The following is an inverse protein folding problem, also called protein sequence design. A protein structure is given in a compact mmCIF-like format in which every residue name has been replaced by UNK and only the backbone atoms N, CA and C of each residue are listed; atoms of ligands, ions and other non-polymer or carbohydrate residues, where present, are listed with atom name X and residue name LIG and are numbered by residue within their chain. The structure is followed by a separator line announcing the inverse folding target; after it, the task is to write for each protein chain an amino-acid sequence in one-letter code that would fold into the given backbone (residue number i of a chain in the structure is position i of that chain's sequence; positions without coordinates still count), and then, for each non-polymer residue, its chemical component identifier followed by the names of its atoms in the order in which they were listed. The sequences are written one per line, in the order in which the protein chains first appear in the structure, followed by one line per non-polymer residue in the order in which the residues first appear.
data_IF_828562846932
#
_entry.id   IF_828562846932
#
_cell.length_a   1.000
_cell.length_b   1.000
_cell.length_c   1.000
_cell.angle_alpha   90.00
_cell.angle_beta   90.00
_cell.angle_gamma   90.00
#
_symmetry.space_group_name_H-M   'P 1'
#
loop_
_entity.id
_entity.type
_entity.pdbx_description
1 polymer ?
#
# COMPACT_ATOMS: atom_id res chain seq x y z
N UNK A 1 10.57 4.00 7.29
CA UNK A 1 11.50 5.11 7.81
C UNK A 1 12.49 4.72 9.18
N UNK A 2 12.64 5.96 9.35
CA UNK A 2 12.88 5.64 10.83
C UNK A 2 12.04 5.50 11.89
N UNK A 3 12.38 4.04 12.65
CA UNK A 3 11.16 3.86 13.35
C UNK A 3 10.18 5.41 14.57
N UNK A 4 9.14 5.67 14.20
CA UNK A 4 8.25 6.44 15.17
C UNK A 4 8.32 7.88 14.23
N UNK A 5 9.24 7.98 13.37
CA UNK A 5 9.20 9.12 12.42
C UNK A 5 8.07 9.41 11.66
N UNK A 6 7.45 10.58 11.34
CA UNK A 6 6.42 11.23 10.45
C UNK A 6 6.63 11.45 9.46
N UNK A 7 8.49 11.64 9.24
CA UNK A 7 8.66 12.16 7.75
C UNK A 7 8.68 11.14 6.51
N UNK A 8 8.34 11.39 5.47
CA UNK A 8 8.38 10.84 4.43
C UNK A 8 8.15 12.05 3.17
N UNK A 9 8.90 11.42 2.35
CA UNK A 9 9.92 12.77 1.37
C UNK A 9 8.60 12.44 -0.27
N UNK A 10 7.13 13.72 0.24
CA UNK A 10 5.93 13.87 -0.24
C UNK A 10 5.71 15.23 -0.22
N UNK A 11 5.50 15.84 -1.22
CA UNK A 11 4.59 17.20 -1.04
C UNK A 11 3.20 17.61 -1.71
N UNK A 12 2.58 18.10 -1.19
CA UNK A 12 1.30 18.32 -2.03
C UNK A 12 1.30 19.73 -3.17
N UNK A 13 0.67 19.04 -3.99
CA UNK A 13 1.01 19.90 -5.65
C UNK A 13 -0.85 20.35 -5.68
N UNK A 14 -1.38 21.52 -5.62
CA UNK A 14 -2.59 22.17 -6.13
C UNK A 14 -2.23 22.19 -7.70
N UNK A 15 -3.50 21.24 -7.98
CA UNK A 15 -3.81 21.37 -9.70
C UNK A 15 -4.45 22.77 -9.90
N UNK A 16 -5.03 22.70 -11.17
CA UNK A 16 -5.71 23.99 -11.88
C UNK A 16 -6.61 24.13 -10.98
N UNK A 17 -6.51 25.76 -10.71
CA UNK A 17 -7.63 26.48 -10.01
C UNK A 17 -8.10 25.72 -8.84
N UNK A 18 -7.02 25.23 -7.76
CA UNK A 18 -6.69 24.36 -6.74
C UNK A 18 -8.30 22.99 -6.96
N UNK A 19 -8.61 22.69 -7.94
CA UNK A 19 -9.94 21.95 -7.85
C UNK A 19 -9.54 20.49 -7.56
N UNK A 20 -8.37 20.33 -7.18
CA UNK A 20 -7.71 18.93 -6.87
C UNK A 20 -6.17 19.00 -6.35
N UNK A 21 -5.87 18.88 -5.34
CA UNK A 21 -4.64 18.56 -4.44
C UNK A 21 -3.99 16.99 -5.42
N UNK A 22 -2.85 16.57 -5.40
CA UNK A 22 -1.85 16.15 -5.90
C UNK A 22 -0.98 16.04 -4.64
N UNK A 23 -0.37 14.48 -4.34
CA UNK A 23 0.70 14.07 -3.88
C UNK A 23 1.76 13.96 -4.53
N UNK A 24 2.96 14.35 -4.60
CA UNK A 24 4.04 14.19 -5.53
C UNK A 24 4.96 13.48 -4.29
N UNK A 25 5.22 11.85 -4.49
CA UNK A 25 5.90 11.29 -3.57
C UNK A 25 7.37 10.70 -4.22
N UNK A 26 8.14 10.18 -3.57
CA UNK A 26 9.45 10.01 -3.83
C UNK A 26 8.78 8.19 -3.85
N UNK A 27 9.46 7.48 -4.96
CA UNK A 27 9.01 6.36 -5.39
C UNK A 27 9.58 5.49 -4.26
N UNK A 28 8.67 4.17 -3.33
CA UNK A 28 8.90 3.47 -2.27
C UNK A 28 10.26 2.80 -2.17
N UNK A 29 10.84 3.18 -1.27
CA UNK A 29 12.33 2.15 -0.96
C UNK A 29 11.88 0.84 0.05
N UNK A 30 12.94 0.32 -0.11
CA UNK A 30 12.56 -0.97 1.00
C UNK A 30 12.01 -0.59 2.14
N UNK A 31 12.85 0.39 2.63
CA UNK A 31 12.69 1.06 4.28
C UNK A 31 11.93 2.09 4.49
N UNK A 32 11.07 2.55 3.24
CA UNK A 32 10.16 3.39 3.26
C UNK A 32 8.56 3.15 2.32
N UNK A 33 8.33 1.81 1.91
CA UNK A 33 7.38 1.05 1.80
C UNK A 33 6.25 1.06 2.67
N UNK A 34 6.40 0.96 4.01
CA UNK A 34 5.79 1.39 5.39
C UNK A 34 4.91 2.46 5.27
N UNK A 35 5.91 3.30 5.51
CA UNK A 35 5.26 5.14 5.13
C UNK A 35 4.71 5.44 4.45
N UNK A 36 4.96 4.64 2.41
CA UNK A 36 4.12 5.10 1.50
C UNK A 36 2.47 4.82 1.69
N UNK A 37 2.58 3.28 2.35
CA UNK A 37 0.96 3.18 2.45
C UNK A 37 0.26 3.60 3.45
N UNK A 38 0.88 3.89 4.76
CA UNK A 38 0.49 4.34 5.72
C UNK A 38 -0.15 5.99 5.37
N UNK A 39 0.29 6.49 4.38
CA UNK A 39 0.26 7.98 3.71
C UNK A 39 -0.84 7.97 2.75
N UNK A 40 -1.07 7.13 1.86
CA UNK A 40 -1.92 6.68 1.01
C UNK A 40 -3.45 6.22 2.28
N UNK A 41 -3.44 5.73 3.10
CA UNK A 41 -4.42 5.29 4.07
C UNK A 41 -4.79 6.63 4.61
N UNK A 42 -3.71 7.67 5.05
CA UNK A 42 -4.03 8.57 6.44
C UNK A 42 -4.44 10.15 5.31
N UNK A 43 -3.64 10.08 3.98
CA UNK A 43 -4.31 11.44 2.57
C UNK A 43 -6.26 10.87 1.86
N UNK A 44 -5.99 9.38 2.59
CA UNK A 44 -7.29 8.91 1.65
C UNK A 44 -7.20 8.93 0.15
N UNK A 45 -5.59 8.44 -0.31
CA UNK A 45 -5.67 8.46 -1.97
C UNK A 45 -6.00 7.50 -2.32
N UNK A 46 -6.93 7.51 -3.31
CA UNK A 46 -8.14 6.52 -4.04
C UNK A 46 -7.09 6.15 -5.43
N UNK A 47 -6.11 6.86 -5.83
CA UNK A 47 -5.34 6.55 -7.29
C UNK A 47 -3.78 6.82 -6.93
N UNK A 48 -2.97 5.81 -7.33
CA UNK A 48 -1.88 5.69 -7.28
C UNK A 48 -1.19 6.06 -8.40
N UNK A 49 -0.93 6.96 -9.53
CA UNK A 49 0.28 6.79 -10.49
C UNK A 49 1.65 6.22 -10.42
N UNK A 50 2.16 5.36 -10.68
CA UNK A 50 3.55 5.35 -10.90
C UNK A 50 4.11 5.71 -12.22
N UNK A 51 5.16 6.51 -11.99
CA UNK A 51 5.68 7.03 -13.74
C UNK A 51 7.16 6.44 -13.86
N UNK A 52 7.39 5.46 -12.95
CA UNK A 52 9.04 5.17 -13.05
C UNK A 52 8.93 3.17 -12.78
N UNK A 53 10.00 3.28 -13.50
CA UNK A 53 10.11 1.58 -13.71
C UNK A 53 11.06 0.99 -12.21
N UNK A 54 10.48 -0.23 -12.04
CA UNK A 54 11.30 -0.88 -10.53
C UNK A 54 12.70 -1.04 -11.02
N UNK A 55 13.19 -1.25 -12.11
CA UNK A 55 14.80 -1.46 -12.41
C UNK A 55 14.52 -0.36 -13.65
N UNK A 56 15.60 0.45 -13.66
CA UNK A 56 16.06 0.83 -14.82
C UNK A 56 17.83 1.28 -15.48
N UNK A 57 17.93 1.16 -16.96
CA UNK A 57 19.66 0.85 -16.78
C UNK A 57 20.15 -0.11 -15.45
N UNK A 58 20.15 -0.91 -15.32
CA UNK A 58 20.62 -1.66 -14.34
C UNK A 58 20.58 -1.39 -12.68
N UNK A 59 19.84 -0.04 -12.33
CA UNK A 59 20.04 0.27 -11.29
C UNK A 59 18.21 -0.11 -10.67
N UNK A 60 17.93 -0.31 -9.62
CA UNK A 60 16.59 -0.37 -8.62
C UNK A 60 16.29 1.24 -8.54
N UNK A 61 15.44 1.74 -8.92
CA UNK A 61 15.09 3.07 -8.74
C UNK A 61 13.57 3.00 -8.03
N UNK A 62 12.65 1.78 -7.75
CA UNK A 62 11.79 1.80 -7.05
C UNK A 62 11.89 -0.14 -6.30
N UNK A 63 10.98 0.07 -4.98
CA UNK A 63 10.98 -1.53 -4.27
C UNK A 63 9.60 -1.77 -4.88
N UNK A 64 9.45 -3.08 -5.25
CA UNK A 64 8.11 -3.72 -5.53
C UNK A 64 7.03 -3.52 -4.09
N UNK A 65 6.38 -2.56 -3.54
CA UNK A 65 5.16 -2.23 -3.10
C UNK A 65 3.81 -2.43 -2.80
N UNK A 66 3.66 -3.89 -4.03
CA UNK A 66 2.84 -4.05 -3.78
C UNK A 66 2.46 -5.60 -3.85
N UNK A 67 1.84 -6.67 -3.87
CA UNK A 67 0.97 -7.94 -4.06
C UNK A 67 0.83 -8.11 -5.19
N UNK A 68 1.20 -9.38 -6.03
CA UNK A 68 0.09 -9.43 -7.24
C UNK A 68 -0.93 -9.87 -6.77
N UNK A 69 -2.16 -10.49 -7.68
CA UNK A 69 -3.16 -11.47 -7.42
C UNK A 69 -3.22 -12.51 -6.96
N UNK A 70 -1.84 -13.19 -7.25
CA UNK A 70 -2.00 -14.37 -7.07
C UNK A 70 -0.84 -15.10 -5.34
N UNK A 71 -0.45 -13.49 -4.87
CA UNK A 71 0.15 -13.64 -4.10
C UNK A 71 -0.50 -13.10 -2.37
N UNK A 72 0.23 -13.51 -1.73
CA UNK A 72 -0.44 -13.64 0.32
C UNK A 72 -0.84 -11.90 0.18
N UNK A 73 -1.45 -11.33 1.14
CA UNK A 73 -2.00 -9.62 1.45
C UNK A 73 -0.12 -9.61 1.98
N UNK A 74 -0.08 -7.95 1.17
CA UNK A 74 1.09 -7.70 2.11
C UNK A 74 0.51 -6.99 3.15
N UNK A 75 0.99 -7.36 4.14
CA UNK A 75 0.67 -6.53 5.37
C UNK A 75 1.85 -5.67 5.97
N UNK A 76 1.18 -4.42 5.86
CA UNK A 76 1.74 -3.02 6.45
C UNK A 76 2.15 -2.72 8.12
N UNK A 77 2.88 -2.38 8.84
CA UNK A 77 2.87 -2.04 9.72
C UNK A 77 2.21 -2.82 10.74
N UNK A 78 2.27 -4.15 10.59
CA UNK A 78 1.36 -5.36 11.67
C UNK A 78 -0.11 -4.60 11.56
N UNK A 79 -0.96 -4.08 10.89
CA UNK A 79 -2.40 -3.98 10.94
C UNK A 79 -2.66 -3.48 9.43
N UNK A 80 -2.24 -2.89 8.61
CA UNK A 80 -2.95 -2.29 7.34
C UNK A 80 -2.20 -3.56 6.27
N UNK A 81 -3.81 -4.26 6.03
CA UNK A 81 -3.66 -5.24 4.83
C UNK A 81 -3.78 -4.60 3.57
N UNK A 82 -3.18 -5.09 2.65
CA UNK A 82 -3.34 -4.77 1.14
C UNK A 82 -3.52 -5.78 0.30
N UNK A 83 -4.58 -6.30 -0.17
CA UNK A 83 -4.39 -7.05 -1.02
C UNK A 83 -4.99 -6.69 -2.56
N UNK A 84 -4.49 -7.53 -3.30
CA UNK A 84 -4.66 -6.94 -5.26
C UNK A 84 -5.56 -8.14 -5.39
N UNK A 85 -6.68 -7.44 -6.30
CA UNK A 85 -8.11 -7.63 -6.67
C UNK A 85 -7.83 -8.30 -8.27
N UNK A 86 -7.36 -7.37 -8.57
CA UNK A 86 -7.00 -7.79 -10.28
C UNK A 86 -5.74 -6.84 -10.52
N UNK A 87 -5.57 -7.24 -11.99
CA UNK A 87 -4.33 -6.86 -12.41
C UNK A 87 -4.65 -7.21 -13.78
N UNK A 88 -4.34 -5.89 -14.43
CA UNK A 88 -4.93 -5.72 -15.85
C UNK A 88 -3.28 -5.15 -16.51
N UNK A 89 -2.91 -6.43 -17.57
CA UNK A 89 -1.48 -5.24 -18.49
C UNK A 89 -1.77 -5.10 -19.73
N UNK A 90 -1.44 -3.53 -19.97
CA UNK A 90 -1.47 -2.90 -21.28
C UNK A 90 -0.13 -2.86 -21.89
N UNK A 91 -0.28 -2.22 -23.15
CA UNK A 91 1.05 -1.92 -24.03
C UNK A 91 1.89 -1.30 -23.08
N UNK A 92 1.38 0.24 -22.76
CA UNK A 92 2.26 1.07 -22.16
C UNK A 92 1.90 0.87 -20.58
N UNK A 93 1.12 0.50 -19.95
CA UNK A 93 1.04 0.76 -18.32
C UNK A 93 0.23 -1.02 -17.73
N UNK A 94 0.20 -0.99 -16.69
CA UNK A 94 -0.13 -2.43 -16.03
C UNK A 94 -1.65 -1.23 -14.91
N UNK A 95 -2.63 -1.47 -15.07
CA UNK A 95 -3.36 -1.10 -14.09
C UNK A 95 -3.73 -2.56 -13.06
N UNK A 96 -3.95 -2.23 -11.83
CA UNK A 96 -4.07 -3.27 -10.64
C UNK A 96 -5.06 -2.59 -10.16
N UNK A 97 -6.28 -3.35 -9.13
CA UNK A 97 -7.33 -2.23 -8.01
C UNK A 97 -6.53 -3.48 -6.63
N UNK A 98 -6.15 -2.31 -5.77
CA UNK A 98 -6.05 -2.76 -4.47
C UNK A 98 -7.29 -3.00 -3.11
N UNK A 99 -7.36 -3.17 -2.52
CA UNK A 99 -8.28 -3.32 -1.55
C UNK A 99 -7.59 -2.74 -0.08
N UNK A 100 -7.44 -2.04 0.33
CA UNK A 100 -6.81 -1.76 2.00
C UNK A 100 -7.97 -1.74 2.82
N UNK A 101 -7.35 -2.72 4.19
CA UNK A 101 -7.98 -3.09 4.95
C UNK A 101 -7.05 -3.42 6.47
N UNK A 102 -7.83 -2.37 7.47
CA UNK A 102 -6.58 -2.66 8.85
C UNK A 102 -7.08 -4.61 9.05
N UNK A 103 -6.00 -4.74 9.93
CA UNK A 103 -6.36 -5.96 10.58
C UNK A 103 -7.08 -6.00 12.08
N UNK A 104 -8.38 -7.02 11.92
CA UNK A 104 -9.18 -7.16 13.06
C UNK A 104 -7.78 -7.35 14.21
N UNK A 105 -8.68 -7.48 15.34
CA UNK A 105 -7.62 -7.72 16.66
C UNK A 105 -7.86 -9.79 16.28
N UNK A 106 -8.54 -10.29 15.88
CA UNK A 106 -8.57 -12.01 15.81
C UNK A 106 -7.55 -12.25 13.99
N UNK A 107 -7.69 -11.38 13.22
CA UNK A 107 -6.43 -10.98 12.07
C UNK A 107 -4.99 -11.30 13.02
N UNK A 108 -5.06 -10.34 13.98
CA UNK A 108 -3.32 -9.95 14.62
C UNK A 108 -3.12 -10.94 15.69
N UNK A 109 -4.34 -11.39 16.17
CA UNK A 109 -3.87 -12.79 16.81
C UNK A 109 -3.60 -14.60 16.03
N UNK A 110 -4.38 -13.97 15.31
CA UNK A 110 -4.20 -15.25 13.97
C UNK A 110 -1.94 -14.83 13.16
N UNK A 111 -1.76 -13.76 12.85
CA UNK A 111 -0.80 -13.56 12.23
C UNK A 111 -0.06 -13.90 13.45
N UNK A 112 0.18 -13.54 14.85
CA UNK A 112 1.19 -13.68 16.01
C UNK A 112 1.38 -14.93 16.34
N UNK A 113 0.31 -15.91 15.83
CA UNK A 113 0.55 -17.49 15.89
C UNK A 113 1.07 -18.28 14.46
N UNK A 114 1.35 -17.53 13.89
CA UNK A 114 2.02 -18.01 12.31
C UNK A 114 3.36 -18.09 12.51
N UNK A 115 3.86 -17.15 13.25
CA UNK A 115 5.81 -16.28 13.64
C UNK A 115 5.94 -18.25 14.27
N UNK A 116 7.03 -18.78 13.38
CA UNK A 116 7.50 -19.86 14.02
C UNK A 116 8.08 -19.60 15.07
N UNK A 117 8.16 -20.82 16.42
CA UNK A 117 8.95 -20.21 17.75
C UNK A 117 10.14 -20.38 17.11
N UNK A 118 10.70 -19.36 17.71
CA UNK A 118 12.73 -19.08 17.16
C UNK A 118 13.47 -20.52 17.50
N UNK A 119 13.56 -21.44 16.94
CA UNK A 119 14.22 -22.46 16.99
C UNK A 119 15.49 -22.03 17.42
N UNK A 120 15.51 -22.00 18.51
CA UNK A 120 16.58 -21.85 19.52
C UNK A 120 16.91 -22.47 20.30
N UNK A 121 18.20 -23.20 20.61
CA UNK A 121 18.51 -24.17 21.67
C UNK A 121 18.76 -23.42 22.96
N UNK A 122 17.68 -22.41 23.28
CA UNK A 122 17.56 -21.82 24.88
C UNK A 122 16.13 -21.90 25.63
N UNK A 123 15.72 -23.18 25.07
CA UNK A 123 14.20 -22.98 25.65
C UNK A 123 14.48 -23.95 26.79
N UNK A 124 15.62 -24.06 27.79
CA UNK A 124 15.47 -24.12 28.93
C UNK A 124 15.90 -23.17 30.43
N UNK A 125 15.90 -21.87 29.48
CA UNK A 125 15.73 -21.24 30.91
C UNK A 125 14.23 -21.47 31.75
N UNK A 126 13.96 -21.20 32.76
CA UNK A 126 12.71 -21.38 33.71
C UNK A 126 11.77 -19.78 33.34
N UNK A 127 10.74 -20.02 32.44
CA UNK A 127 9.73 -19.07 32.22
C UNK A 127 9.45 -18.67 33.57
N UNK A 128 10.20 -17.60 34.17
CA UNK A 128 8.89 -16.66 35.61
C UNK A 128 8.11 -15.87 34.58
N UNK A 129 6.59 -16.88 34.41
CA UNK A 129 5.11 -16.10 33.65
C UNK A 129 5.14 -15.90 35.17
N UNK A 130 4.64 -14.58 35.38
CA UNK A 130 3.40 -14.14 36.21
C UNK A 130 1.98 -14.78 35.82
N UNK A 131 2.02 -15.82 36.59
CA UNK A 131 0.31 -16.31 36.33
C UNK A 131 -0.49 -15.22 36.20
N UNK A 132 -1.04 -15.11 35.13
CA UNK A 132 -1.99 -14.20 34.59
C UNK A 132 -3.39 -14.41 35.09
N UNK A 133 -3.66 -13.62 36.26
CA UNK A 133 -4.63 -13.44 37.03
C UNK A 133 -5.69 -12.02 35.79
N UNK A 134 -6.76 -12.68 35.31
CA UNK A 134 -7.68 -11.61 35.33
C UNK A 134 -7.57 -10.59 33.63
N UNK A 135 -7.81 -11.80 32.72
CA UNK A 135 -8.35 -11.18 31.60
C UNK A 135 -9.61 -11.79 31.17
N UNK A 136 -10.33 -11.27 32.13
CA UNK A 136 -12.03 -11.83 32.11
C UNK A 136 -12.67 -10.37 32.20
N UNK A 137 -12.76 -9.27 31.24
CA UNK A 137 -13.64 -8.18 30.66
C UNK A 137 -12.85 -7.28 29.72
N UNK A 138 -13.18 -7.82 28.58
CA UNK A 138 -13.02 -6.83 27.28
C UNK A 138 -14.81 -6.92 27.00
N UNK A 139 -15.01 -5.80 26.85
CA UNK A 139 -16.15 -5.29 26.27
C UNK A 139 -16.31 -6.19 25.10
N UNK A 140 -17.79 -7.34 24.65
CA UNK A 140 -18.39 -7.23 23.60
C UNK A 140 -18.50 -6.52 22.58
N UNK A 141 -18.00 -6.09 22.17
CA UNK A 141 -17.96 -4.35 21.18
C UNK A 141 -18.04 -4.91 20.33
N UNK A 142 -19.09 -4.58 19.50
CA UNK A 142 -19.57 -4.38 18.30
C UNK A 142 -18.87 -4.59 17.12
N UNK A 143 -19.36 -5.25 16.11
CA UNK A 143 -19.23 -5.43 14.82
C UNK A 143 -18.07 -3.84 13.95
N UNK A 144 -17.08 -3.80 14.66
CA UNK A 144 -15.93 -3.02 14.02
C UNK A 144 -16.44 -3.09 12.77
N UNK A 145 -17.06 -1.93 12.00
CA UNK A 145 -17.02 -1.98 10.67
C UNK A 145 -15.93 -1.93 9.60
N UNK A 146 -15.34 -2.97 9.04
CA UNK A 146 -13.94 -2.82 8.98
C UNK A 146 -14.20 -1.96 7.09
N UNK A 147 -13.50 -0.81 7.39
CA UNK A 147 -13.55 -0.07 6.66
C UNK A 147 -12.52 -0.77 5.37
N UNK A 148 -13.07 -0.80 4.10
CA UNK A 148 -12.18 -1.41 3.35
C UNK A 148 -12.30 -0.15 2.37
N UNK A 149 -11.13 0.45 1.90
CA UNK A 149 -10.40 1.30 1.10
C UNK A 149 -10.59 0.46 -0.28
N UNK A 150 -11.15 1.34 -1.68
CA UNK A 150 -10.73 0.70 -2.94
C UNK A 150 -9.38 1.70 -3.40
N UNK A 151 -8.34 1.05 -3.90
CA UNK A 151 -7.47 1.92 -4.61
C UNK A 151 -6.84 1.78 -6.24
N UNK A 152 -6.94 2.67 -7.25
CA UNK A 152 -6.69 1.69 -8.56
C UNK A 152 -5.23 2.30 -8.58
N UNK A 153 -3.96 1.15 -9.33
CA UNK A 153 -3.07 1.71 -9.44
C UNK A 153 -2.24 2.04 -10.59
N UNK A 154 -1.74 3.02 -11.67
CA UNK A 154 -1.75 2.86 -12.85
C UNK A 154 0.12 2.65 -12.85
N UNK A 155 0.73 1.88 -13.49
CA UNK A 155 1.90 2.17 -13.58
C UNK A 155 2.39 1.80 -15.02
N UNK A 156 2.91 2.91 -15.38
CA UNK A 156 3.44 3.88 -17.24
C UNK A 156 4.34 2.65 -17.32
N UNK A 157 4.80 1.64 -17.85
CA UNK A 157 5.85 0.56 -18.09
C UNK A 157 7.19 0.90 -18.78
N UNK A 158 6.04 1.97 -19.94
CA UNK A 158 6.66 2.49 -21.18
C UNK A 158 7.62 3.63 -21.31
N UNK A 159 7.86 4.30 -20.12
CA UNK A 159 8.16 5.54 -19.65
C UNK A 159 9.76 5.63 -19.40
N UNK A 160 10.25 5.78 -20.46
CA UNK A 160 11.62 5.73 -20.97
C UNK A 160 12.47 7.20 -19.90
N UNK A 161 13.45 7.20 -18.68
CA UNK A 161 13.71 8.32 -18.19
C UNK A 161 14.43 8.91 -18.76
N UNK A 162 14.47 10.56 -19.03
CA UNK A 162 14.62 11.65 -19.97
C UNK A 162 14.21 11.73 -21.14
N UNK A 163 13.48 11.16 -21.55
CA UNK A 163 12.37 11.02 -23.25
C UNK A 163 10.88 11.41 -22.60
N UNK A 164 10.42 12.19 -22.86
CA UNK A 164 8.65 12.40 -23.20
C UNK A 164 8.76 11.42 -24.46
N UNK A 165 7.11 10.62 -23.99
CA UNK A 165 6.78 9.46 -25.02
C UNK A 165 7.17 9.59 -26.61
N UNK A 166 7.22 8.74 -27.24
CA UNK A 166 7.95 9.12 -28.42
C UNK A 166 6.61 9.44 -29.59
N UNK A 167 5.17 9.86 -28.41
CA UNK A 167 4.18 10.03 -29.28
C UNK A 167 3.36 10.70 -28.43
N UNK A 168 3.02 11.94 -28.75
CA UNK A 168 1.54 12.65 -28.26
C UNK A 168 0.58 12.57 -28.81
N UNK A 169 0.62 11.59 -29.38
CA UNK A 169 -0.63 10.78 -30.28
C UNK A 169 -2.02 10.97 -29.26
N UNK A 170 -2.93 11.98 -29.78
CA UNK A 170 -3.61 12.40 -28.82
C UNK A 170 -5.00 11.34 -28.14
N UNK A 171 -4.61 9.99 -28.20
CA UNK A 171 -5.59 8.83 -27.86
C UNK A 171 -5.54 8.47 -26.50
N UNK A 172 -4.59 9.59 -25.82
CA UNK A 172 -4.73 9.70 -24.49
C UNK A 172 -5.51 11.19 -23.82
N UNK A 173 -6.32 12.04 -24.97
CA UNK A 173 -6.80 13.01 -24.65
C UNK A 173 -8.54 12.16 -25.12
N UNK A 174 -8.48 10.74 -24.73
CA UNK A 174 -10.35 10.38 -24.65
C UNK A 174 -10.37 10.51 -23.86
N UNK A 175 -11.50 11.00 -22.74
CA UNK A 175 -11.94 11.15 -21.63
C UNK A 175 -12.57 9.40 -21.28
N UNK A 176 -11.33 8.86 -21.31
CA UNK A 176 -11.91 7.71 -20.20
C UNK A 176 -12.32 7.81 -18.85
N UNK A 177 -13.88 8.00 -18.14
CA UNK A 177 -14.21 8.32 -17.13
C UNK A 177 -14.57 8.96 -16.41
N UNK A 178 -15.15 10.21 -17.43
CA UNK A 178 -16.51 11.23 -17.14
C UNK A 178 -17.67 10.33 -17.33
N UNK A 179 -18.20 9.63 -16.06
CA UNK A 179 -19.69 8.96 -16.15
C UNK A 179 -20.30 10.34 -15.55
N UNK A 180 -21.44 10.64 -16.12
CA UNK A 180 -22.33 12.19 -15.57
C UNK A 180 -23.04 10.95 -14.90
N UNK A 181 -22.77 11.44 -13.67
CA UNK A 181 -23.65 11.72 -12.22
C UNK A 181 -25.02 12.25 -12.74
N UNK A 182 -25.83 11.90 -13.55
CA UNK A 182 -27.27 11.83 -13.21
C UNK A 182 -27.83 12.42 -12.21
N UNK A 183 -28.65 13.51 -12.06
CA UNK A 183 -28.98 13.84 -10.59
C UNK A 183 -29.65 13.07 -10.05
#
# INVERSE_FOLDING_TARGET
GLDGSDYINANFIKGYASKKTFIAAQAPMENTMNDFWRMIWEQDVRIIIMAANINERGRKQAYKYWPNDDEENLLVNADLEISCKKTEVFADYARREFELTFATLADREALARKVPEPESDYANLPLNRPASKNLSKLPDDDAVNKEVRKVVHYHFTNWVDLKAPESTSPELAEPALLLPLTL
#
